data_IF_582591310521
#
_entry.id   IF_582591310521
#
_cell.length_a   1.000
_cell.length_b   1.000
_cell.length_c   1.000
_cell.angle_alpha   90.00
_cell.angle_beta   90.00
_cell.angle_gamma   90.00
#
_symmetry.space_group_name_H-M   'P 1'
#
loop_
_entity.id
_entity.type
_entity.pdbx_description
1 polymer ?
#
# COMPACT_ATOMS: atom_id res chain seq x y z
N UNK A 1 -16.91 -18.91 -8.66
CA UNK A 1 -16.73 -17.23 -8.01
C UNK A 1 -14.92 -16.30 -8.76
N UNK A 2 -15.35 -15.42 -9.23
CA UNK A 2 -14.03 -14.64 -9.83
C UNK A 2 -13.64 -13.91 -8.33
N UNK A 3 -12.46 -14.88 -7.77
CA UNK A 3 -11.22 -14.27 -6.62
C UNK A 3 -10.96 -12.64 -7.04
N UNK A 4 -11.45 -11.87 -6.98
CA UNK A 4 -10.63 -10.32 -6.96
C UNK A 4 -9.86 -10.49 -7.03
N UNK A 5 -8.74 -9.82 -8.11
CA UNK A 5 -6.89 -10.02 -8.48
C UNK A 5 -7.00 -8.85 -7.54
N UNK A 6 -5.88 -9.82 -6.58
CA UNK A 6 -5.41 -9.08 -5.31
C UNK A 6 -4.91 -7.56 -6.11
N UNK A 7 -5.12 -6.51 -5.37
CA UNK A 7 -3.94 -4.64 -5.78
C UNK A 7 -2.70 -5.24 -5.89
N UNK A 8 -2.15 -4.36 -7.25
CA UNK A 8 -0.79 -4.41 -7.01
C UNK A 8 -0.34 -3.47 -5.69
N UNK A 9 0.86 -3.27 -5.06
CA UNK A 9 1.65 -2.41 -4.02
C UNK A 9 2.95 -2.70 -3.91
N UNK A 10 3.55 -1.87 -2.98
CA UNK A 10 4.67 -2.05 -2.74
C UNK A 10 4.85 -3.24 -1.46
N UNK A 11 6.66 -3.75 -1.70
CA UNK A 11 7.15 -5.02 -1.32
C UNK A 11 7.11 -5.00 0.11
N UNK A 12 6.62 -5.44 1.00
CA UNK A 12 6.04 -5.75 2.85
C UNK A 12 7.23 -6.53 2.57
N UNK A 13 8.14 -6.09 4.14
CA UNK A 13 9.47 -6.59 4.68
C UNK A 13 8.35 -7.13 5.66
N UNK A 14 9.04 -9.05 6.38
CA UNK A 14 8.30 -9.52 7.33
C UNK A 14 7.89 -8.69 8.73
N UNK A 15 7.35 -8.75 9.34
CA UNK A 15 6.89 -8.05 10.75
C UNK A 15 6.71 -6.37 10.51
N UNK A 16 7.53 -5.91 10.00
CA UNK A 16 7.45 -4.40 9.93
C UNK A 16 6.28 -4.11 8.99
N UNK A 17 6.16 -4.67 7.62
CA UNK A 17 5.40 -4.37 6.26
C UNK A 17 6.37 -3.37 5.19
N UNK A 18 4.95 -2.58 5.36
CA UNK A 18 5.75 -1.42 4.41
C UNK A 18 6.05 0.27 5.48
N UNK A 19 6.16 0.00 6.75
CA UNK A 19 6.11 0.84 7.54
C UNK A 19 7.45 1.79 7.93
N UNK A 20 8.17 1.08 7.52
CA UNK A 20 9.84 1.75 6.72
C UNK A 20 9.81 2.73 5.68
N UNK A 21 8.98 2.40 4.83
CA UNK A 21 8.79 3.35 3.61
C UNK A 21 7.81 4.55 3.44
N UNK A 22 7.01 4.77 4.52
CA UNK A 22 6.15 5.62 5.07
C UNK A 22 7.19 6.96 5.58
N UNK A 23 8.34 7.04 5.70
CA UNK A 23 9.43 8.19 6.38
C UNK A 23 8.58 9.15 7.26
N UNK A 24 8.99 10.13 7.51
CA UNK A 24 8.54 11.20 8.18
C UNK A 24 6.97 11.77 8.01
N UNK A 25 6.55 11.77 6.41
CA UNK A 25 5.61 12.15 6.13
C UNK A 25 4.41 10.72 5.97
N UNK A 26 3.93 9.76 6.42
CA UNK A 26 3.08 8.81 5.31
C UNK A 26 2.23 9.05 4.56
N UNK A 27 1.03 10.11 4.73
CA UNK A 27 0.46 10.77 3.40
C UNK A 27 1.05 11.03 2.17
N UNK A 28 2.63 11.39 2.01
CA UNK A 28 3.13 11.41 1.02
C UNK A 28 3.78 10.36 0.17
N UNK A 29 4.21 9.42 1.24
CA UNK A 29 4.55 7.93 0.53
C UNK A 29 3.09 7.05 0.17
N UNK A 30 2.02 7.03 0.49
CA UNK A 30 1.13 6.96 0.09
C UNK A 30 0.60 7.59 -1.48
N UNK A 31 0.43 8.54 -1.46
CA UNK A 31 0.23 9.60 -2.53
C UNK A 31 1.30 8.67 -3.40
N UNK A 32 2.48 8.83 -3.14
CA UNK A 32 3.16 8.82 -4.44
C UNK A 32 3.11 6.87 -5.03
N UNK A 33 2.40 6.31 -4.38
CA UNK A 33 2.28 4.75 -3.90
C UNK A 33 1.23 4.68 -4.95
N UNK A 34 0.16 5.68 -4.98
CA UNK A 34 -1.00 5.47 -5.85
C UNK A 34 -0.75 6.49 -7.43
N UNK A 35 0.22 7.05 -7.33
CA UNK A 35 0.91 7.39 -8.69
C UNK A 35 1.62 6.29 -9.18
N UNK A 36 2.16 5.55 -8.54
CA UNK A 36 3.03 4.51 -8.98
C UNK A 36 2.28 3.03 -9.35
N UNK A 37 1.07 2.94 -8.47
CA UNK A 37 0.67 1.33 -8.46
C UNK A 37 -0.90 1.98 -8.95
N UNK A 38 -1.58 3.08 -8.75
CA UNK A 38 -3.07 3.37 -9.46
C UNK A 38 -3.93 3.58 -8.29
N UNK A 39 -4.93 3.66 -8.55
CA UNK A 39 -6.22 4.57 -7.80
C UNK A 39 -6.24 3.62 -6.51
N UNK A 40 -6.36 1.52 -6.64
CA UNK A 40 -6.06 1.07 -5.72
C UNK A 40 -5.48 -0.17 -5.76
N UNK A 41 -4.19 0.09 -4.27
CA UNK A 41 -3.17 -0.43 -4.27
C UNK A 41 -3.49 -1.00 -2.53
N UNK A 42 -2.78 -2.31 -2.47
CA UNK A 42 -2.32 -2.61 -1.46
C UNK A 42 -1.06 -1.99 -0.78
N UNK A 43 -0.81 -2.11 1.02
CA UNK A 43 -0.12 -2.08 1.59
C UNK A 43 -0.03 -3.04 3.09
N UNK A 44 0.92 -3.07 3.66
CA UNK A 44 0.86 -3.71 4.68
C UNK A 44 1.96 -2.41 6.02
N UNK A 45 0.64 -2.75 6.58
CA UNK A 45 1.25 -1.99 8.59
C UNK A 45 1.61 -3.18 9.56
N UNK A 46 3.04 -3.29 9.64
CA UNK A 46 3.29 -4.46 10.57
C UNK A 46 2.71 -5.84 9.99
N UNK A 47 2.13 -6.73 10.39
CA UNK A 47 1.78 -8.29 9.61
C UNK A 47 0.35 -7.58 8.77
N UNK A 48 -0.22 -6.62 9.12
CA UNK A 48 -1.99 -6.25 8.77
C UNK A 48 -1.51 -5.89 7.58
N UNK A 49 -2.82 -6.24 6.45
CA UNK A 49 -2.68 -5.74 5.15
C UNK A 49 -3.68 -4.88 4.62
N UNK A 50 -3.30 -3.76 4.31
CA UNK A 50 -4.54 -2.57 4.26
C UNK A 50 -4.75 -2.72 2.73
N UNK A 51 -5.71 -2.17 2.42
CA UNK A 51 -6.40 -1.21 0.61
C UNK A 51 -6.11 0.02 0.40
N UNK A 52 -5.91 0.59 0.20
CA UNK A 52 -5.91 2.06 -0.09
C UNK A 52 -6.67 2.16 -1.04
N UNK A 53 -7.73 3.26 -0.96
CA UNK A 53 -8.37 3.42 -2.37
C UNK A 53 -8.19 5.10 -2.00
N UNK A 54 -7.19 6.04 -3.18
CA UNK A 54 -7.29 6.90 -3.05
C UNK A 54 -7.38 7.50 -4.60
N UNK A 55 -8.39 8.50 -4.21
CA UNK A 55 -9.42 9.50 -5.12
C UNK A 55 -8.12 11.06 -5.75
N UNK A 56 -7.33 10.87 -5.43
CA UNK A 56 -6.14 11.94 -5.61
C UNK A 56 -6.37 12.29 -7.19
#
# INVERSE_FOLDING_TARGET
>A
KKLGKIPKGPFALPLVGNALSFGTTPHVAIGKWADQYGKIYQMYIGNDRHIVLSDL
#
